data_IF_946420287277
#
_entry.id   IF_946420287277
#
_cell.length_a   1.000
_cell.length_b   1.000
_cell.length_c   1.000
_cell.angle_alpha   90.00
_cell.angle_beta   90.00
_cell.angle_gamma   90.00
#
_symmetry.space_group_name_H-M   'P 1'
#
loop_
_entity.id
_entity.type
_entity.pdbx_description
1 polymer ?
#
# COMPACT_ATOMS: atom_id res chain seq x y z
N UNK A 1 0.72 -67.60 -16.28
CA UNK A 1 -0.27 -66.89 -15.11
C UNK A 1 0.32 -65.56 -14.28
N UNK A 2 -0.03 -64.62 -14.39
CA UNK A 2 0.53 -63.34 -13.83
C UNK A 2 -0.61 -63.11 -12.95
N UNK A 3 0.20 -63.01 -11.41
CA UNK A 3 -0.85 -63.45 -10.88
C UNK A 3 -0.67 -61.70 -10.32
N UNK A 4 -1.81 -60.50 -10.36
CA UNK A 4 -1.42 -59.20 -10.23
C UNK A 4 -1.93 -58.71 -8.89
N UNK A 5 -1.34 -59.04 -7.67
CA UNK A 5 -1.83 -59.00 -6.30
C UNK A 5 -2.53 -56.91 -6.22
N UNK A 6 -3.88 -57.24 -5.92
CA UNK A 6 -4.37 -56.29 -5.48
C UNK A 6 -4.25 -55.85 -4.22
N UNK A 7 -3.25 -56.29 -2.95
CA UNK A 7 -2.95 -55.38 -1.91
C UNK A 7 -1.89 -54.56 -2.09
N UNK A 8 -1.67 -54.48 -3.24
CA UNK A 8 0.05 -53.57 -3.42
C UNK A 8 -0.85 -51.85 -3.86
N UNK A 9 -1.64 -51.89 -5.08
CA UNK A 9 -2.82 -50.68 -5.20
C UNK A 9 -3.22 -50.25 -4.14
N UNK A 10 -3.87 -50.98 -3.21
CA UNK A 10 -5.22 -50.48 -1.86
C UNK A 10 -3.52 -49.76 -1.03
N UNK A 11 -2.43 -50.18 -0.61
CA UNK A 11 -1.36 -49.57 0.05
C UNK A 11 -0.59 -47.76 -0.77
N UNK A 12 -0.47 -48.20 -1.95
CA UNK A 12 -0.23 -46.80 -2.58
C UNK A 12 -1.40 -45.99 -2.26
N UNK A 13 -2.89 -46.16 -2.98
CA UNK A 13 -3.85 -45.23 -2.69
C UNK A 13 -3.98 -45.11 -1.27
N UNK A 14 -3.42 -45.57 -0.34
CA UNK A 14 -4.00 -45.16 1.06
C UNK A 14 -2.71 -44.13 1.65
N UNK A 15 -1.58 -44.42 0.85
CA UNK A 15 -0.63 -43.52 1.24
C UNK A 15 -0.60 -41.69 0.86
N UNK A 16 -1.41 -42.01 -0.55
CA UNK A 16 -1.64 -40.61 -1.42
C UNK A 16 -2.82 -40.04 -0.70
N UNK A 17 -3.82 -40.99 0.07
CA UNK A 17 -4.67 -40.49 0.94
C UNK A 17 -4.12 -39.48 1.86
N UNK A 18 -3.34 -40.25 2.89
CA UNK A 18 -2.86 -39.74 3.93
C UNK A 18 -1.37 -38.73 3.53
N UNK A 19 -0.83 -38.35 2.98
CA UNK A 19 -0.12 -37.51 2.37
C UNK A 19 -1.36 -36.58 2.29
N UNK A 20 -2.46 -36.62 1.57
CA UNK A 20 -2.88 -35.44 1.00
C UNK A 20 -3.57 -35.00 2.14
N UNK A 21 -4.31 -35.89 3.12
CA UNK A 21 -5.02 -35.45 4.63
C UNK A 21 -4.03 -34.38 5.39
N UNK A 22 -2.54 -34.82 5.27
CA UNK A 22 -1.17 -33.99 6.28
C UNK A 22 -0.95 -32.75 5.33
N UNK A 23 -1.02 -32.57 3.62
CA UNK A 23 -1.02 -31.27 3.41
C UNK A 23 -1.70 -30.79 3.19
N UNK A 24 -3.07 -31.27 3.15
CA UNK A 24 -4.51 -30.30 3.60
C UNK A 24 -4.41 -29.94 5.03
N UNK A 25 -3.97 -30.56 6.12
CA UNK A 25 -3.69 -30.50 7.49
C UNK A 25 -2.65 -28.99 7.51
N UNK A 26 -1.29 -29.31 7.20
CA UNK A 26 -0.59 -28.51 6.87
C UNK A 26 -0.62 -27.25 5.85
N UNK A 27 -2.10 -26.94 5.81
CA UNK A 27 -2.74 -25.57 4.90
C UNK A 27 -3.51 -25.22 5.53
N UNK A 28 -4.24 -25.74 6.12
CA UNK A 28 -4.97 -25.12 7.31
C UNK A 28 -4.17 -24.86 8.33
N UNK A 29 -3.09 -25.18 9.23
CA UNK A 29 -2.43 -24.82 10.21
C UNK A 29 -1.34 -23.86 9.79
N UNK A 30 -0.95 -23.34 8.66
CA UNK A 30 -0.06 -22.45 8.18
C UNK A 30 -1.06 -21.14 7.97
N UNK A 31 -2.48 -21.27 7.40
CA UNK A 31 -3.54 -20.62 7.29
C UNK A 31 -4.03 -19.85 8.68
N UNK A 32 -4.13 -20.33 9.53
CA UNK A 32 -4.24 -20.27 10.90
C UNK A 32 -3.54 -19.68 11.77
N UNK A 33 -2.07 -19.52 11.21
CA UNK A 33 -0.46 -18.95 11.91
C UNK A 33 -0.19 -17.37 10.90
N UNK A 34 -0.87 -17.47 9.68
CA UNK A 34 -0.56 -16.29 8.87
C UNK A 34 -2.29 -15.66 9.55
N UNK A 35 -2.92 -16.02 9.57
CA UNK A 35 -3.99 -15.24 10.72
C UNK A 35 -4.00 -14.33 11.49
N UNK A 36 -3.33 -15.51 12.42
CA UNK A 36 -2.80 -15.29 14.03
C UNK A 36 -1.67 -13.80 13.63
N UNK A 37 -0.81 -13.50 12.67
CA UNK A 37 0.48 -13.03 12.42
C UNK A 37 -0.58 -11.69 12.08
N UNK A 38 -1.28 -11.87 11.28
CA UNK A 38 -1.82 -11.04 10.37
C UNK A 38 -2.68 -9.83 11.03
N UNK A 39 -3.40 -10.31 12.33
CA UNK A 39 -4.20 -9.77 13.38
C UNK A 39 -3.00 -9.09 14.27
N UNK A 40 -2.09 -9.64 14.40
CA UNK A 40 -1.20 -9.47 15.42
C UNK A 40 -0.28 -7.95 14.83
N UNK A 41 -0.03 -8.09 13.43
CA UNK A 41 0.44 -6.74 12.59
C UNK A 41 -0.41 -6.26 12.31
N UNK A 42 -1.51 -6.09 12.04
CA UNK A 42 -3.20 -5.12 11.84
C UNK A 42 -2.71 -4.54 12.88
N UNK A 43 -2.58 -5.43 14.53
CA UNK A 43 -3.09 -4.64 15.42
C UNK A 43 -2.13 -3.36 15.74
N UNK A 44 -0.42 -3.44 15.34
CA UNK A 44 0.50 -2.90 15.50
C UNK A 44 0.28 -1.90 14.54
N UNK A 45 0.10 -1.77 13.57
CA UNK A 45 -0.31 -1.14 12.58
C UNK A 45 -1.18 0.23 12.58
N UNK A 46 -2.56 -0.69 13.13
CA UNK A 46 -3.62 0.31 13.79
C UNK A 46 -3.38 1.29 14.90
N UNK A 47 -2.49 0.65 15.68
CA UNK A 47 -2.33 1.70 16.94
C UNK A 47 -1.31 2.67 16.59
N UNK A 48 -0.45 2.76 14.81
CA UNK A 48 1.01 3.18 14.60
C UNK A 48 -0.05 4.21 13.65
N UNK A 49 -1.49 3.88 13.38
CA UNK A 49 -2.14 4.81 12.38
C UNK A 49 -3.00 5.54 13.39
N UNK A 50 -3.07 5.28 14.51
CA UNK A 50 -4.08 5.86 15.71
C UNK A 50 -3.19 6.55 16.11
N UNK A 51 -2.30 6.58 16.28
CA UNK A 51 -1.08 7.10 17.36
C UNK A 51 -0.84 8.31 16.13
N UNK A 52 -0.13 8.13 14.93
CA UNK A 52 0.14 9.27 13.96
C UNK A 52 -1.47 10.18 13.53
N UNK A 53 -2.37 9.80 13.71
CA UNK A 53 -3.89 10.27 13.24
C UNK A 53 -3.76 11.30 14.35
N UNK A 54 -3.60 10.96 15.69
CA UNK A 54 -4.27 11.54 17.01
C UNK A 54 -3.44 12.54 17.04
N UNK A 55 -1.45 12.45 16.72
CA UNK A 55 -0.81 13.21 16.73
C UNK A 55 -1.18 14.60 15.57
N UNK A 56 -1.90 14.25 14.56
CA UNK A 56 -2.12 15.13 13.23
C UNK A 56 -3.14 16.15 14.03
N UNK A 57 -4.46 15.45 14.20
CA UNK A 57 -5.26 16.62 15.14
C UNK A 57 -4.56 17.52 16.04
N UNK A 58 -3.61 17.04 17.03
CA UNK A 58 -3.04 17.88 17.91
C UNK A 58 -2.10 19.29 17.46
N UNK A 59 -1.65 18.40 16.38
CA UNK A 59 -0.39 19.17 15.57
C UNK A 59 -1.32 20.21 14.64
N UNK A 60 -2.63 19.84 14.75
CA UNK A 60 -3.86 20.92 14.01
C UNK A 60 -3.69 21.77 14.46
N UNK A 61 -4.38 22.08 15.92
CA UNK A 61 -4.71 22.02 16.76
C UNK A 61 -3.46 23.25 17.17
N UNK A 62 -2.70 22.87 17.37
CA UNK A 62 -1.41 23.45 17.85
C UNK A 62 -1.12 24.19 16.83
N UNK A 63 -0.78 24.11 15.62
CA UNK A 63 -0.98 25.14 14.53
C UNK A 63 -1.76 26.70 14.57
N UNK A 64 -2.97 26.26 14.62
CA UNK A 64 -4.25 27.28 14.96
C UNK A 64 -3.65 27.54 16.29
N UNK A 65 -3.76 27.43 17.26
CA UNK A 65 -3.05 28.23 18.22
C UNK A 65 -1.67 29.12 18.28
N UNK A 66 -0.77 28.19 17.25
CA UNK A 66 0.24 29.19 16.99
C UNK A 66 -0.56 30.66 16.08
N UNK A 67 -0.75 30.80 15.00
CA UNK A 67 -1.59 31.24 14.17
C UNK A 67 -2.13 32.49 14.91
N UNK A 68 -2.89 31.99 16.11
CA UNK A 68 -3.82 32.68 16.81
C UNK A 68 -2.87 33.67 17.56
N UNK A 69 -1.85 32.89 18.46
CA UNK A 69 -0.54 33.89 18.60
C UNK A 69 0.05 34.78 17.47
N UNK A 70 0.66 34.58 16.94
CA UNK A 70 0.78 35.24 15.86
C UNK A 70 -0.36 36.72 15.63
N UNK A 71 -1.19 36.93 14.82
CA UNK A 71 -2.42 37.62 15.12
C UNK A 71 -2.47 38.12 15.99
N UNK A 72 -2.52 37.92 17.48
CA UNK A 72 -2.04 38.78 18.83
C UNK A 72 -1.20 39.75 19.07
N UNK A 73 0.25 38.55 18.66
CA UNK A 73 1.23 39.66 18.73
C UNK A 73 1.69 40.81 17.67
N UNK A 74 0.97 40.53 16.49
CA UNK A 74 1.01 41.64 15.94
C UNK A 74 -0.18 42.59 16.28
N UNK A 75 -1.50 42.38 16.50
CA UNK A 75 -2.11 43.36 17.14
C UNK A 75 -1.90 44.37 18.34
N UNK A 76 -0.51 44.37 18.82
CA UNK A 76 0.00 45.18 20.10
C UNK A 76 0.66 46.13 18.89
N UNK A 77 1.09 46.09 17.75
CA UNK A 77 1.08 47.03 16.81
C UNK A 77 0.49 47.60 15.63
N UNK A 78 -0.44 47.07 15.58
CA UNK A 78 -1.33 47.37 14.53
C UNK A 78 -3.02 46.74 14.60
N UNK A 79 -4.10 47.00 14.73
CA UNK A 79 -5.21 46.80 14.23
C UNK A 79 -5.29 45.31 13.97
N UNK A 80 -6.52 44.77 14.93
CA UNK A 80 -6.59 43.17 15.14
C UNK A 80 -7.16 42.60 13.55
N UNK A 81 -7.78 43.24 13.05
CA UNK A 81 -7.65 43.04 11.60
C UNK A 81 -6.46 43.49 10.51
N UNK A 82 -5.89 43.97 10.48
CA UNK A 82 -4.45 44.30 9.57
C UNK A 82 -3.55 43.04 9.96
N UNK A 83 -3.30 42.89 11.09
CA UNK A 83 -2.75 41.66 11.66
C UNK A 83 -2.91 40.57 11.34
N UNK A 84 -4.72 40.18 11.21
CA UNK A 84 -4.98 38.84 10.55
C UNK A 84 -4.89 38.57 9.23
N UNK A 85 -5.21 39.51 8.44
CA UNK A 85 -4.65 39.57 7.01
C UNK A 85 -3.11 39.46 6.48
N UNK A 86 -2.40 40.06 7.54
CA UNK A 86 -1.25 40.06 6.82
C UNK A 86 -0.53 38.36 7.36
N UNK A 87 -1.15 37.89 8.18
CA UNK A 87 -0.65 36.66 8.98
C UNK A 87 -1.71 35.79 7.83
N UNK A 88 -2.62 35.67 7.11
CA UNK A 88 -3.12 35.02 5.98
C UNK A 88 -2.31 35.38 4.90
N UNK A 89 -2.06 36.38 4.51
CA UNK A 89 -1.00 36.32 2.86
C UNK A 89 0.35 35.77 3.31
N UNK A 90 0.90 35.97 4.11
CA UNK A 90 1.96 35.27 4.42
C UNK A 90 1.35 33.60 4.55
N UNK A 91 0.45 32.98 5.29
CA UNK A 91 0.32 31.95 5.00
C UNK A 91 -0.10 31.20 3.50
N UNK A 92 -0.72 32.03 2.89
CA UNK A 92 -1.34 31.96 1.31
C UNK A 92 0.08 32.27 0.49
N UNK A 93 1.03 32.75 0.97
CA UNK A 93 2.01 32.40 -0.08
C UNK A 93 2.97 31.12 0.02
N UNK A 94 3.24 31.01 1.69
CA UNK A 94 3.69 30.12 1.76
C UNK A 94 3.18 28.73 1.13
N UNK A 95 1.71 28.61 1.54
CA UNK A 95 1.01 27.54 0.98
C UNK A 95 1.49 27.21 -0.64
N UNK A 96 1.22 28.72 -1.51
CA UNK A 96 1.29 28.64 -2.30
C UNK A 96 2.79 28.43 -3.30
N UNK A 97 4.00 28.02 -2.65
CA UNK A 97 5.18 28.21 -2.58
C UNK A 97 5.32 26.38 -2.37
N UNK A 98 4.89 26.07 -1.00
CA UNK A 98 4.91 24.59 -1.20
C UNK A 98 3.86 23.63 -2.11
N UNK A 99 2.65 24.40 -2.62
CA UNK A 99 1.93 23.75 -3.85
C UNK A 99 2.58 23.88 -5.30
N UNK A 100 3.56 24.04 -5.25
CA UNK A 100 4.49 24.54 -6.70
C UNK A 100 5.32 23.80 -6.61
N UNK A 101 6.07 23.28 -5.55
CA UNK A 101 7.06 22.30 -4.71
C UNK A 101 6.67 21.02 -5.38
N UNK A 102 5.79 20.76 -4.29
CA UNK A 102 4.81 19.31 -4.50
C UNK A 102 4.40 19.17 -5.63
N UNK A 103 4.43 19.80 -6.23
CA UNK A 103 3.51 19.71 -7.69
C UNK A 103 4.74 19.56 -8.74
N UNK A 104 5.85 19.94 -8.80
CA UNK A 104 7.15 19.70 -9.24
C UNK A 104 7.59 18.35 -8.68
N UNK A 105 7.80 18.20 -7.72
CA UNK A 105 8.04 16.98 -7.15
C UNK A 105 6.81 15.47 -7.68
N UNK A 106 5.34 15.89 -7.81
CA UNK A 106 4.90 14.34 -8.02
C UNK A 106 4.86 14.51 -10.00
N UNK A 107 5.01 15.79 -10.64
CA UNK A 107 5.34 15.67 -11.93
C UNK A 107 6.86 14.55 -11.83
N UNK A 108 7.77 14.80 -11.40
CA UNK A 108 9.38 14.04 -11.89
C UNK A 108 8.85 13.00 -11.50
N UNK A 109 8.37 12.55 -10.04
CA UNK A 109 8.24 11.48 -9.66
C UNK A 109 7.26 10.25 -10.12
N UNK A 110 6.25 10.60 -11.19
CA UNK A 110 5.13 10.30 -11.50
C UNK A 110 5.78 10.79 -13.33
N UNK A 111 6.20 9.85 -13.97
CA UNK A 111 6.11 9.94 -15.41
C UNK A 111 4.35 9.89 -16.28
N UNK A 112 4.39 11.11 -16.88
CA UNK A 112 2.98 11.23 -17.26
C UNK A 112 2.34 10.17 -18.11
N UNK A 113 3.20 9.37 -18.18
CA UNK A 113 2.92 8.27 -19.04
C UNK A 113 4.16 7.17 -18.56
N UNK A 114 2.88 5.83 -18.10
CA UNK A 114 3.84 4.63 -18.23
C UNK A 114 4.42 3.70 -19.46
N UNK A 115 4.86 4.84 -19.84
CA UNK A 115 5.55 4.06 -21.18
C UNK A 115 6.39 3.21 -21.37
N UNK A 116 7.44 2.81 -20.59
CA UNK A 116 7.72 1.73 -20.12
C UNK A 116 7.41 0.81 -19.52
N UNK A 117 6.04 0.40 -19.04
CA UNK A 117 5.28 -0.11 -18.26
C UNK A 117 4.19 -0.76 -19.63
N UNK A 118 3.61 0.23 -20.40
CA UNK A 118 3.15 -0.30 -21.50
C UNK A 118 3.87 -1.01 -22.35
N UNK A 119 5.30 -0.28 -22.46
CA UNK A 119 5.74 -0.98 -23.60
C UNK A 119 6.28 -2.55 -23.43
N UNK A 120 6.47 -2.75 -22.04
CA UNK A 120 6.72 -4.04 -21.09
C UNK A 120 5.38 -5.20 -21.56
N UNK A 121 4.05 -4.26 -20.90
CA UNK A 121 3.33 -5.56 -21.37
C UNK A 121 2.85 -5.01 -22.93
N UNK A 122 2.93 -4.68 -23.77
CA UNK A 122 3.06 -5.39 -24.93
C UNK A 122 4.32 -5.82 -25.68
N UNK A 123 5.51 -6.12 -25.45
CA UNK A 123 6.26 -7.10 -25.61
C UNK A 123 5.90 -8.52 -24.99
N UNK A 124 5.48 -8.80 -23.99
CA UNK A 124 5.23 -9.86 -23.19
C UNK A 124 4.34 -10.36 -23.79
N UNK A 125 2.72 -10.03 -24.45
CA UNK A 125 1.72 -10.26 -25.04
C UNK A 125 2.14 -10.57 -26.65
N UNK A 126 3.19 -10.02 -27.22
CA UNK A 126 3.42 -9.92 -28.21
C UNK A 126 4.56 -11.64 -28.32
N UNK A 127 5.40 -12.05 -27.25
CA UNK A 127 5.97 -12.91 -26.94
C UNK A 127 5.28 -14.39 -26.60
N UNK A 128 4.04 -13.90 -26.06
CA UNK A 128 3.30 -15.21 -25.77
C UNK A 128 2.40 -15.12 -26.99
N UNK A 129 2.05 -14.31 -28.03
CA UNK A 129 1.67 -14.28 -29.15
C UNK A 129 2.34 -15.24 -30.05
N UNK A 130 3.21 -14.85 -29.91
CA UNK A 130 4.34 -15.34 -30.87
C UNK A 130 4.49 -16.92 -30.27
N UNK A 131 4.47 -17.49 -29.21
CA UNK A 131 4.63 -18.93 -28.54
C UNK A 131 3.31 -19.24 -28.79
N UNK A 132 2.24 -19.20 -28.84
CA UNK A 132 1.03 -19.68 -29.23
C UNK A 132 1.12 -20.43 -31.03
N UNK A 133 1.27 -19.02 -31.57
CA UNK A 133 1.35 -19.42 -33.19
C UNK A 133 2.62 -20.54 -33.67
N UNK A 134 3.91 -20.76 -32.77
CA UNK A 134 4.55 -21.80 -32.96
C UNK A 134 4.42 -22.93 -32.45
N UNK A 135 2.89 -23.25 -31.69
CA UNK A 135 2.68 -24.49 -31.29
C UNK A 135 1.72 -24.81 -32.12
N UNK A 136 1.28 -24.32 -32.93
CA UNK A 136 -0.05 -24.61 -34.10
C UNK A 136 0.46 -25.40 -35.57
N UNK A 137 2.00 -25.63 -35.25
CA UNK A 137 2.35 -26.58 -36.13
C UNK A 137 3.26 -27.52 -36.13
N UNK A 138 3.06 -28.56 -34.82
CA UNK A 138 3.70 -29.44 -34.18
C UNK A 138 2.50 -30.56 -34.10
#
# INVERSE_FOLDING_TARGET
MTHTDPRIDQSTAELVSQLSEQVTTLARDELALARIEMVEKGKKAGKGAGLLGGAGVIALYGMGALLFTAVAALSLVMPMWAAALTVTVILLCAAGITAIAGRREIREAVPPTPDAAIASGRKDVNEFMAAARRGTHA
#
